data_IF_501532703896
#
_entry.id   IF_501532703896
#
_cell.length_a   1.000
_cell.length_b   1.000
_cell.length_c   1.000
_cell.angle_alpha   90.00
_cell.angle_beta   90.00
_cell.angle_gamma   90.00
#
_symmetry.space_group_name_H-M   'P 1'
#
loop_
_entity.id
_entity.type
_entity.pdbx_description
1 polymer ?
#
# COMPACT_ATOMS: atom_id res chain seq x y z
N UNK A 1 -22.21 19.90 -8.66
CA UNK A 1 -21.88 21.29 -8.47
C UNK A 1 -20.76 20.73 -7.26
N UNK A 2 -21.12 20.42 -6.24
CA UNK A 2 -20.26 20.05 -5.14
C UNK A 2 -19.24 19.09 -5.19
N UNK A 3 -19.42 18.08 -5.64
CA UNK A 3 -18.80 17.47 -6.22
C UNK A 3 -17.56 17.61 -7.49
N UNK A 4 -18.09 18.62 -8.34
CA UNK A 4 -16.91 18.99 -9.38
C UNK A 4 -16.11 20.04 -8.18
N UNK A 5 -16.38 21.08 -7.35
CA UNK A 5 -15.71 21.70 -6.02
C UNK A 5 -14.66 21.10 -5.62
N UNK A 6 -15.40 19.39 -5.15
CA UNK A 6 -14.80 18.60 -4.18
C UNK A 6 -13.38 17.75 -5.14
N UNK A 7 -13.82 17.42 -7.04
CA UNK A 7 -12.70 17.20 -7.49
C UNK A 7 -11.17 17.88 -7.74
N UNK A 8 -11.56 18.96 -7.77
CA UNK A 8 -10.55 20.51 -7.63
C UNK A 8 -10.19 20.38 -6.64
N UNK A 9 -10.52 21.03 -5.76
CA UNK A 9 -9.50 20.32 -4.10
C UNK A 9 -8.94 19.26 -3.77
N UNK A 10 -9.15 17.99 -4.37
CA UNK A 10 -8.63 16.85 -4.48
C UNK A 10 -7.33 16.54 -4.77
N UNK A 11 -7.60 16.98 -6.86
CA UNK A 11 -6.09 17.63 -7.46
C UNK A 11 -5.32 18.32 -7.13
N UNK A 12 -6.03 19.18 -6.34
CA UNK A 12 -4.75 20.39 -5.99
C UNK A 12 -3.73 19.73 -4.53
N UNK A 13 -4.76 19.21 -3.47
CA UNK A 13 -3.85 18.43 -2.63
C UNK A 13 -3.33 17.37 -3.51
N UNK A 14 -3.34 16.35 -4.06
CA UNK A 14 -2.72 15.32 -4.87
C UNK A 14 -1.49 15.85 -4.91
N UNK A 15 -1.25 17.35 -5.59
CA UNK A 15 -0.13 17.76 -6.45
C UNK A 15 0.86 19.04 -5.22
N UNK A 16 0.15 18.83 -3.99
CA UNK A 16 0.99 19.47 -3.05
C UNK A 16 2.39 19.05 -2.64
N UNK A 17 2.87 19.64 -2.86
CA UNK A 17 4.32 19.53 -2.49
C UNK A 17 4.62 18.78 -1.53
N UNK A 18 4.72 19.84 -0.34
CA UNK A 18 4.57 19.92 0.91
C UNK A 18 4.03 18.29 1.84
N UNK A 19 2.61 19.11 1.54
CA UNK A 19 1.71 17.99 2.05
C UNK A 19 2.35 16.43 1.66
N UNK A 20 2.31 15.87 0.31
CA UNK A 20 3.47 14.91 -0.14
C UNK A 20 3.87 14.61 0.42
N UNK A 21 5.06 15.37 0.54
CA UNK A 21 6.04 15.25 1.54
C UNK A 21 6.27 14.87 3.01
N UNK A 22 5.16 15.12 3.83
CA UNK A 22 4.68 14.70 5.26
C UNK A 22 3.94 13.76 4.71
N UNK A 23 3.09 13.00 3.90
CA UNK A 23 2.66 12.07 4.30
C UNK A 23 3.53 10.70 3.71
N UNK A 24 4.19 10.93 2.37
CA UNK A 24 5.87 10.10 2.27
C UNK A 24 6.23 9.81 3.13
N UNK A 25 6.90 10.68 4.04
CA UNK A 25 7.44 10.63 5.22
C UNK A 25 6.52 9.62 6.23
N UNK A 26 5.08 10.16 6.86
CA UNK A 26 4.46 9.29 7.83
C UNK A 26 4.01 7.84 7.65
N UNK A 27 3.89 7.68 5.85
CA UNK A 27 3.88 6.35 5.44
C UNK A 27 5.28 5.42 5.60
N UNK A 28 6.20 5.91 5.30
CA UNK A 28 7.40 5.21 5.73
C UNK A 28 7.68 5.06 7.13
N UNK A 29 7.23 5.82 8.01
CA UNK A 29 7.27 5.57 9.29
C UNK A 29 6.32 4.93 10.12
N UNK A 30 5.26 4.93 9.62
CA UNK A 30 4.17 4.24 10.47
C UNK A 30 3.60 3.14 9.47
N UNK A 31 3.43 3.24 8.09
CA UNK A 31 2.91 1.95 6.68
C UNK A 31 3.54 0.69 7.72
N UNK A 32 2.41 -0.05 7.15
CA UNK A 32 2.36 -1.32 6.88
C UNK A 32 1.96 -2.30 5.85
N UNK A 33 3.09 -2.88 5.61
CA UNK A 33 2.54 -3.60 3.94
C UNK A 33 1.82 -4.51 3.99
N UNK A 34 0.94 -5.18 3.81
CA UNK A 34 -0.33 -6.24 3.53
C UNK A 34 -0.15 -7.10 2.85
N UNK A 35 -0.40 -8.45 3.10
CA UNK A 35 -0.55 -9.36 1.63
C UNK A 35 -2.08 -9.88 2.21
N UNK A 36 -2.77 -10.23 1.19
CA UNK A 36 -3.97 -11.33 1.43
C UNK A 36 -3.76 -12.47 0.26
N UNK A 37 -3.89 -12.88 0.21
CA UNK A 37 -4.45 -14.23 -0.87
C UNK A 37 -6.06 -13.57 -1.51
N UNK A 38 -6.46 -13.82 -2.75
CA UNK A 38 -7.30 -13.16 -3.44
C UNK A 38 -8.26 -14.38 -3.55
N UNK A 39 -9.55 -14.67 -2.88
CA UNK A 39 -10.95 -15.50 -2.79
C UNK A 39 -10.66 -16.36 -4.37
N UNK A 40 -10.80 -17.53 -3.39
CA UNK A 40 -10.59 -18.48 -4.83
C UNK A 40 -9.03 -18.91 -5.33
N UNK A 41 -8.52 -18.18 -5.08
CA UNK A 41 -6.86 -18.73 -5.82
C UNK A 41 -6.10 -19.40 -4.56
N UNK A 42 -6.16 -19.96 -4.00
CA UNK A 42 -5.31 -20.69 -3.31
C UNK A 42 -4.79 -22.40 -3.45
N UNK A 43 -4.90 -22.10 -4.87
CA UNK A 43 -4.24 -23.70 -5.16
C UNK A 43 -2.95 -23.64 -5.59
N UNK A 44 -2.82 -25.14 -5.35
CA UNK A 44 -1.19 -25.82 -5.78
C UNK A 44 -0.28 -24.56 -6.65
N UNK A 45 -0.76 -24.15 -7.57
CA UNK A 45 0.12 -23.48 -8.16
C UNK A 45 0.46 -21.92 -7.64
N UNK A 46 -0.18 -21.55 -6.60
CA UNK A 46 0.25 -20.48 -5.67
C UNK A 46 0.30 -20.52 -4.14
N UNK A 47 0.78 -21.93 -4.25
CA UNK A 47 1.69 -22.54 -2.99
C UNK A 47 2.82 -21.79 -2.95
N UNK A 48 3.34 -21.76 -3.88
CA UNK A 48 4.43 -20.48 -3.75
C UNK A 48 4.81 -19.45 -2.82
N UNK A 49 3.22 -18.61 -2.76
CA UNK A 49 3.00 -17.21 -1.72
C UNK A 49 2.34 -17.67 -0.86
N UNK A 50 1.93 -19.17 -0.05
CA UNK A 50 1.36 -19.17 0.77
C UNK A 50 1.66 -18.67 2.03
N UNK A 51 3.08 -18.41 2.42
CA UNK A 51 3.15 -18.17 3.78
C UNK A 51 3.17 -15.95 3.58
N UNK A 52 2.75 -15.58 2.24
CA UNK A 52 2.14 -13.91 2.09
C UNK A 52 0.33 -14.24 2.09
N UNK A 53 -0.10 -15.36 2.53
CA UNK A 53 -1.49 -15.20 1.94
C UNK A 53 -2.24 -14.30 3.14
N UNK A 54 -1.46 -13.99 4.48
CA UNK A 54 -1.96 -13.37 5.60
C UNK A 54 -0.69 -12.93 5.73
N UNK A 55 -0.40 -12.11 5.51
CA UNK A 55 0.98 -11.34 5.55
C UNK A 55 0.97 -10.00 6.25
N UNK A 56 1.76 -9.13 7.47
CA UNK A 56 1.65 -8.05 7.70
C UNK A 56 2.80 -7.15 8.54
N UNK A 57 3.61 -6.77 7.92
CA UNK A 57 4.61 -6.36 8.28
C UNK A 57 5.30 -4.56 8.27
N UNK A 58 5.87 -3.62 9.01
CA UNK A 58 6.10 -2.91 9.12
C UNK A 58 7.15 -2.28 7.48
N UNK A 59 6.51 -1.57 7.15
CA UNK A 59 7.46 -0.59 5.62
C UNK A 59 9.20 -1.09 5.73
N UNK A 60 9.57 -0.13 6.88
CA UNK A 60 11.08 -0.04 7.14
C UNK A 60 11.75 -1.52 7.25
N UNK A 61 10.90 -2.36 7.60
CA UNK A 61 11.82 -3.64 7.69
C UNK A 61 11.64 -4.99 7.05
N UNK A 62 10.83 -4.49 6.25
CA UNK A 62 10.50 -5.63 4.76
C UNK A 62 11.97 -6.13 3.98
N UNK A 63 12.40 -7.13 3.92
CA UNK A 63 13.59 -7.36 3.17
C UNK A 63 13.87 -7.37 1.88
N UNK A 64 14.47 -7.12 1.36
CA UNK A 64 14.90 -7.12 -0.20
C UNK A 64 13.91 -8.71 -0.83
N UNK A 65 14.26 -10.05 -0.37
CA UNK A 65 13.57 -11.01 -0.74
C UNK A 65 12.21 -11.23 -0.45
N UNK A 66 11.62 -10.68 0.43
CA UNK A 66 10.07 -10.45 0.97
C UNK A 66 9.62 -9.58 0.18
N UNK A 67 10.01 -8.57 -0.30
CA UNK A 67 9.51 -7.27 -0.72
C UNK A 67 9.14 -8.33 -2.31
N UNK A 68 10.29 -8.62 -3.21
CA UNK A 68 10.39 -9.27 -4.31
C UNK A 68 9.30 -10.67 -4.69
N UNK A 69 8.86 -11.07 -3.37
CA UNK A 69 8.08 -12.42 -3.55
C UNK A 69 6.99 -12.05 -3.35
#
# INVERSE_FOLDING_TARGET
ALDGARDILSEQFGETAELLGKLREHLWNNGVVTSSVVEGKETAEEEKFRDYYQYSETIRTVPSHRALA
#
